data_IF_480434968713
#
_entry.id   IF_480434968713
#
_cell.length_a   1.000
_cell.length_b   1.000
_cell.length_c   1.000
_cell.angle_alpha   90.00
_cell.angle_beta   90.00
_cell.angle_gamma   90.00
#
_symmetry.space_group_name_H-M   'P 1'
#
loop_
_entity.id
_entity.type
_entity.pdbx_description
1 polymer ?
#
# COMPACT_ATOMS: atom_id res chain seq x y z
N UNK A 1 3.35 4.15 6.87
CA UNK A 1 4.69 3.80 6.76
C UNK A 1 4.70 2.13 6.81
N UNK A 2 5.05 1.87 5.73
CA UNK A 2 5.61 0.38 5.38
C UNK A 2 7.01 -0.24 6.06
N UNK A 3 7.63 -0.66 6.47
CA UNK A 3 8.32 -1.52 7.54
C UNK A 3 8.49 -3.07 7.00
N UNK A 4 10.02 -3.58 6.96
CA UNK A 4 10.56 -4.71 6.65
C UNK A 4 10.44 -5.49 7.80
N UNK A 5 9.68 -6.41 7.82
CA UNK A 5 8.97 -7.86 8.63
C UNK A 5 10.14 -8.24 8.56
N UNK A 6 11.18 -9.09 7.98
CA UNK A 6 11.53 -10.29 8.16
C UNK A 6 12.47 -10.60 6.37
N UNK A 7 13.06 -11.58 6.57
CA UNK A 7 13.89 -12.08 5.43
C UNK A 7 13.51 -11.84 4.24
N UNK A 8 13.69 -11.35 3.24
CA UNK A 8 13.26 -11.09 2.06
C UNK A 8 12.51 -10.09 1.94
N UNK A 9 11.24 -9.74 1.26
CA UNK A 9 10.89 -8.29 0.62
C UNK A 9 9.66 -7.59 1.31
N UNK A 10 9.11 -8.80 2.59
CA UNK A 10 7.94 -8.71 3.27
C UNK A 10 8.01 -7.61 4.04
N UNK A 11 7.08 -6.76 3.25
CA UNK A 11 6.40 -5.44 4.30
C UNK A 11 5.03 -5.75 4.70
N UNK A 12 5.47 -4.94 6.39
CA UNK A 12 3.76 -4.80 7.11
C UNK A 12 3.41 -3.27 7.11
N UNK A 13 2.13 -2.61 6.95
CA UNK A 13 1.90 -1.75 6.97
C UNK A 13 1.60 -1.27 8.76
N UNK A 14 2.27 -1.04 9.35
CA UNK A 14 2.05 -0.48 10.83
C UNK A 14 0.35 -0.36 11.39
N UNK A 15 -0.61 0.19 10.25
CA UNK A 15 -1.97 1.03 10.45
C UNK A 15 -3.00 0.10 10.14
N UNK A 16 -3.03 -0.46 9.03
CA UNK A 16 -4.05 -1.82 8.82
C UNK A 16 -3.50 -3.34 9.30
N UNK A 17 -1.61 -3.41 9.01
CA UNK A 17 -1.60 -4.50 9.54
C UNK A 17 -1.20 -5.49 8.29
N UNK A 18 -1.56 -5.51 6.87
CA UNK A 18 -1.67 -6.02 5.68
C UNK A 18 -0.24 -6.02 5.50
N UNK A 19 0.03 -7.22 5.45
CA UNK A 19 1.88 -7.29 4.72
C UNK A 19 1.93 -7.74 3.64
N UNK A 20 2.45 -7.19 2.74
CA UNK A 20 2.73 -7.55 1.22
C UNK A 20 4.02 -7.88 0.98
N UNK A 21 4.31 -9.07 0.15
CA UNK A 21 5.45 -9.27 -0.34
C UNK A 21 5.78 -9.55 -1.79
N UNK A 22 6.92 -10.54 -2.25
CA UNK A 22 7.14 -11.22 -3.62
C UNK A 22 6.36 -9.91 -4.70
N UNK A 23 7.15 -8.73 -4.33
CA UNK A 23 7.73 -7.53 -5.26
C UNK A 23 8.42 -7.38 -6.08
N UNK A 24 7.63 -7.09 -7.44
CA UNK A 24 9.32 -7.37 -8.77
C UNK A 24 9.91 -5.90 -8.29
N UNK A 25 10.74 -5.67 -9.23
CA UNK A 25 11.84 -4.71 -9.17
C UNK A 25 11.04 -3.61 -10.09
N UNK A 26 9.93 -3.75 -10.06
CA UNK A 26 8.79 -2.46 -10.95
C UNK A 26 8.06 -2.02 -9.80
N UNK A 27 7.50 -3.03 -8.82
CA UNK A 27 6.42 -2.40 -8.10
C UNK A 27 6.53 -1.07 -7.15
N UNK A 28 6.03 -0.59 -6.66
CA UNK A 28 6.04 0.72 -5.44
C UNK A 28 5.03 0.13 -4.35
N UNK A 29 5.80 -0.05 -3.56
CA UNK A 29 5.16 -0.48 -1.79
C UNK A 29 3.98 0.31 -1.78
N UNK A 30 4.34 1.31 -1.61
CA UNK A 30 2.62 2.21 -1.29
C UNK A 30 1.30 2.22 -2.83
N UNK A 31 1.90 1.79 -4.08
CA UNK A 31 0.85 1.64 -5.18
C UNK A 31 0.52 0.27 -4.72
N UNK A 32 1.35 -0.97 -4.39
CA UNK A 32 0.42 -1.94 -4.26
C UNK A 32 0.25 -1.95 -2.53
N UNK A 33 0.25 -0.92 -1.94
CA UNK A 33 -0.81 -0.69 -0.35
C UNK A 33 -1.95 -0.09 -0.98
N UNK A 34 -1.86 0.88 -1.95
CA UNK A 34 -3.28 1.11 -2.21
C UNK A 34 -4.23 0.58 -2.67
N UNK A 35 -3.36 -0.71 -3.73
CA UNK A 35 -4.55 -1.58 -4.26
C UNK A 35 -4.65 -2.51 -3.12
N UNK A 36 -3.96 -2.67 -2.41
CA UNK A 36 -4.77 -4.18 -1.07
C UNK A 36 -5.35 -3.29 -0.16
N UNK A 37 -5.07 -2.21 0.23
CA UNK A 37 -5.80 -2.07 1.29
C UNK A 37 -5.97 -0.48 1.36
N UNK A 38 -7.09 -0.25 0.20
CA UNK A 38 -7.48 0.79 0.17
C UNK A 38 -8.23 1.83 1.38
N UNK A 39 -8.42 1.14 2.03
CA UNK A 39 -9.82 1.19 3.63
C UNK A 39 -8.56 2.04 4.48
N UNK A 40 -7.30 1.61 4.42
CA UNK A 40 -6.25 2.09 5.71
C UNK A 40 -6.17 3.55 5.80
N UNK A 41 -6.67 3.67 7.26
CA UNK A 41 -6.99 4.97 7.69
C UNK A 41 -5.48 5.46 7.84
N UNK A 42 -4.40 5.36 7.28
CA UNK A 42 -3.47 5.97 7.29
C UNK A 42 -2.93 6.37 5.68
N UNK A 43 -3.58 5.87 4.77
CA UNK A 43 -3.54 6.40 3.34
C UNK A 43 -4.58 6.97 2.87
N UNK A 44 -5.41 6.77 4.03
CA UNK A 44 -6.68 8.04 4.08
C UNK A 44 -6.61 9.26 4.70
N UNK A 45 -5.35 9.20 5.30
CA UNK A 45 -4.86 10.56 6.31
C UNK A 45 -3.25 11.34 5.27
N UNK A 46 -2.72 10.41 4.53
CA UNK A 46 -1.86 10.68 3.47
C UNK A 46 -2.10 11.38 2.39
N UNK A 47 -3.59 11.27 2.01
CA UNK A 47 -3.98 11.36 0.61
C UNK A 47 -5.12 12.33 0.26
N UNK A 48 -6.30 11.82 1.65
CA UNK A 48 -7.44 12.19 1.51
C UNK A 48 -8.45 11.26 0.39
N UNK A 49 -10.03 11.13 0.71
CA UNK A 49 -10.35 10.43 0.61
C UNK A 49 -10.34 10.14 -1.49
N UNK A 50 -10.78 11.41 -1.56
CA UNK A 50 -11.12 10.98 -2.65
C UNK A 50 -9.98 11.33 -3.89
N UNK A 51 -8.36 11.72 -3.54
CA UNK A 51 -7.33 11.49 -4.29
C UNK A 51 -7.07 9.96 -3.95
N UNK A 52 -7.20 9.29 -2.78
CA UNK A 52 -6.72 7.96 -2.65
C UNK A 52 -7.82 7.06 -3.82
N UNK A 53 -9.45 7.19 -3.67
CA UNK A 53 -9.94 6.49 -5.10
C UNK A 53 -9.73 6.89 -6.35
N UNK A 54 -8.93 8.34 -6.66
CA UNK A 54 -8.19 8.47 -8.11
C UNK A 54 -6.79 7.58 -8.26
N UNK A 55 -6.57 7.65 -7.21
CA UNK A 55 -5.22 6.57 -7.25
C UNK A 55 -5.48 4.99 -7.38
N UNK A 56 -6.26 4.50 -6.50
CA UNK A 56 -6.64 3.00 -6.51
C UNK A 56 -7.48 2.97 -8.22
N UNK A 57 -8.31 3.44 -8.57
CA UNK A 57 -8.98 3.37 -9.70
C UNK A 57 -7.77 3.38 -11.25
N UNK A 58 -6.54 4.69 -11.04
CA UNK A 58 -5.68 4.07 -12.24
C UNK A 58 -4.53 2.87 -12.02
N UNK A 59 -4.89 2.37 -10.75
CA UNK A 59 -3.82 0.96 -10.16
C UNK A 59 -4.62 -0.03 -11.11
N UNK A 60 -5.99 0.10 -10.92
CA UNK A 60 -6.71 -1.26 -11.60
C UNK A 60 -7.07 -0.81 -12.66
N UNK A 61 -7.08 -0.07 -13.73
CA UNK A 61 -6.95 0.32 -15.08
C UNK A 61 -6.15 -0.45 -15.77
#
# INVERSE_FOLDING_TARGET
MIFPTGPGDLVRCFCCGIGLKDFNETDDPMEEHIKYASKCAYLETLFGAEELKRRLVKLLS
#
